data_IF_586422923209
#
_entry.id   IF_586422923209
#
_cell.length_a   1.000
_cell.length_b   1.000
_cell.length_c   1.000
_cell.angle_alpha   90.00
_cell.angle_beta   90.00
_cell.angle_gamma   90.00
#
_symmetry.space_group_name_H-M   'P 1'
#
loop_
_entity.id
_entity.type
_entity.pdbx_description
1 polymer ?
#
# COMPACT_ATOMS: atom_id res chain seq x y z
N UNK A 1 -29.27 -0.84 -0.55
CA UNK A 1 -29.49 0.17 -0.02
C UNK A 1 -29.54 1.35 -1.16
N UNK A 2 -30.57 1.67 -1.75
CA UNK A 2 -30.75 3.00 -2.98
C UNK A 2 -29.64 3.68 -2.48
N UNK A 3 -29.48 4.32 -1.82
CA UNK A 3 -28.39 5.40 -1.15
C UNK A 3 -26.67 5.50 -1.55
N UNK A 4 -26.54 4.08 -1.32
CA UNK A 4 -25.34 3.90 -2.06
C UNK A 4 -24.65 3.81 -3.15
N UNK A 5 -25.46 3.09 -3.92
CA UNK A 5 -25.34 3.10 -5.64
C UNK A 5 -25.43 4.72 -5.74
N UNK A 6 -26.18 5.46 -5.34
CA UNK A 6 -26.33 6.99 -5.76
C UNK A 6 -25.01 7.68 -5.61
N UNK A 7 -25.10 7.43 -4.04
CA UNK A 7 -23.57 8.32 -3.84
C UNK A 7 -22.01 7.86 -4.16
N UNK A 8 -22.05 6.68 -4.66
CA UNK A 8 -20.80 6.32 -5.06
C UNK A 8 -20.95 6.25 -6.53
N UNK A 9 -22.21 6.80 -7.46
CA UNK A 9 -22.77 7.41 -8.71
C UNK A 9 -22.15 9.08 -8.54
N UNK A 10 -22.16 9.60 -7.86
CA UNK A 10 -21.52 11.26 -7.30
C UNK A 10 -20.40 11.05 -6.94
N UNK A 11 -20.32 9.90 -6.57
CA UNK A 11 -18.60 10.36 -6.29
C UNK A 11 -17.80 9.58 -7.85
N UNK A 12 -18.12 8.75 -8.42
CA UNK A 12 -17.51 8.59 -9.14
C UNK A 12 -17.47 9.33 -10.41
N UNK A 13 -18.24 10.33 -10.90
CA UNK A 13 -18.14 11.64 -11.32
C UNK A 13 -16.82 11.96 -11.30
N UNK A 14 -16.85 12.19 -9.69
CA UNK A 14 -15.92 13.47 -9.30
C UNK A 14 -14.21 11.90 -9.18
N UNK A 15 -14.36 10.75 -9.06
CA UNK A 15 -13.27 10.05 -9.36
C UNK A 15 -12.48 9.43 -10.79
N UNK A 16 -13.30 9.50 -11.51
CA UNK A 16 -12.78 9.29 -13.03
C UNK A 16 -12.33 10.10 -14.30
N UNK A 17 -12.67 11.32 -13.68
CA UNK A 17 -12.37 12.11 -14.82
C UNK A 17 -11.37 13.37 -15.02
N UNK A 18 -10.57 13.51 -13.80
CA UNK A 18 -10.01 14.50 -13.82
C UNK A 18 -8.73 14.13 -13.71
N UNK A 19 -7.20 14.39 -14.80
CA UNK A 19 -5.82 14.40 -14.64
C UNK A 19 -5.55 14.82 -13.23
N UNK A 20 -5.07 14.35 -12.34
CA UNK A 20 -4.99 15.04 -11.34
C UNK A 20 -4.07 16.35 -11.28
N UNK A 21 -4.73 17.47 -10.74
CA UNK A 21 -4.22 19.02 -10.90
C UNK A 21 -2.91 19.30 -10.66
N UNK A 22 -2.27 20.11 -11.49
CA UNK A 22 -0.68 20.25 -11.56
C UNK A 22 -0.09 20.34 -10.38
N UNK A 23 0.94 19.66 -9.81
CA UNK A 23 1.85 19.64 -8.60
C UNK A 23 0.76 18.32 -7.47
N UNK A 24 -0.29 17.51 -8.02
CA UNK A 24 -0.93 16.59 -7.34
C UNK A 24 -0.32 15.66 -7.57
N UNK A 25 0.43 14.73 -6.62
CA UNK A 25 1.49 13.12 -6.76
C UNK A 25 -0.09 12.52 -6.95
N UNK A 26 -0.55 11.45 -7.66
CA UNK A 26 -1.11 10.96 -7.83
C UNK A 26 -1.47 9.57 -6.68
N UNK A 27 -0.39 9.03 -6.59
CA UNK A 27 0.20 7.92 -6.14
C UNK A 27 -0.31 7.75 -4.73
N UNK A 28 -0.28 6.37 -4.51
CA UNK A 28 -0.56 6.00 -2.87
C UNK A 28 0.15 5.56 -2.14
N UNK A 29 0.03 6.49 -0.94
CA UNK A 29 1.21 6.35 0.19
C UNK A 29 1.01 4.58 0.66
N UNK A 30 0.05 3.49 0.92
CA UNK A 30 -0.04 2.41 0.81
C UNK A 30 -0.49 1.54 -0.57
N UNK A 31 -0.47 0.64 -0.63
CA UNK A 31 -1.19 -0.35 -1.92
C UNK A 31 -2.84 -0.67 -1.62
N UNK A 32 -3.59 0.36 -2.63
CA UNK A 32 -4.87 0.06 -2.81
C UNK A 32 -5.65 -1.31 -2.95
N UNK A 33 -6.59 -1.90 -2.00
CA UNK A 33 -7.39 -2.89 -1.59
C UNK A 33 -7.27 -4.13 -2.98
N UNK A 34 -7.84 -3.11 -3.63
CA UNK A 34 -8.31 -3.83 -5.25
C UNK A 34 -6.75 -4.05 -5.79
N UNK A 35 -5.39 -3.73 -5.63
CA UNK A 35 -4.00 -4.44 -5.77
C UNK A 35 -4.23 -6.32 -5.36
N UNK A 36 -4.63 -6.40 -3.95
CA UNK A 36 -4.47 -7.81 -3.30
C UNK A 36 -6.43 -8.42 -3.75
N UNK A 37 -7.25 -7.87 -3.68
CA UNK A 37 -8.37 -8.44 -4.05
C UNK A 37 -8.69 -8.44 -5.29
N UNK A 38 -8.02 -7.90 -6.24
CA UNK A 38 -9.17 -8.16 -7.64
C UNK A 38 -8.73 -9.39 -8.65
N UNK A 39 -7.46 -10.18 -8.18
CA UNK A 39 -7.35 -11.19 -8.62
C UNK A 39 -8.14 -12.40 -8.66
N UNK A 40 -8.43 -13.29 -9.26
CA UNK A 40 -8.89 -14.59 -9.81
C UNK A 40 -8.75 -15.93 -8.72
N UNK A 41 -7.50 -15.67 -8.87
CA UNK A 41 -6.76 -17.40 -8.32
C UNK A 41 -6.66 -16.60 -6.87
N UNK A 42 -7.17 -17.48 -5.85
CA UNK A 42 -6.69 -17.50 -4.67
C UNK A 42 -5.71 -17.57 -4.17
N UNK A 43 -4.56 -18.61 -4.77
CA UNK A 43 -3.33 -18.29 -4.50
C UNK A 43 -2.68 -16.81 -4.96
N UNK A 44 -2.66 -16.31 -5.89
CA UNK A 44 -2.46 -15.11 -5.84
C UNK A 44 -2.98 -13.98 -5.31
N UNK A 45 -3.89 -14.12 -4.47
CA UNK A 45 -4.41 -13.06 -3.25
C UNK A 45 -3.62 -13.54 -1.95
N UNK A 46 -3.23 -14.63 -1.82
CA UNK A 46 -2.44 -14.87 -0.97
C UNK A 46 -0.88 -14.56 -0.86
N UNK A 47 -0.60 -14.99 -1.74
CA UNK A 47 0.85 -14.27 -2.20
C UNK A 47 1.36 -12.72 -2.25
N UNK A 48 -0.05 -12.02 -2.57
CA UNK A 48 0.18 -10.70 -2.40
C UNK A 48 0.03 -9.79 -0.88
N UNK A 49 -1.31 -10.80 -0.22
CA UNK A 49 -1.21 -10.49 1.46
C UNK A 49 0.07 -10.81 1.85
N UNK A 50 0.86 -11.67 1.18
CA UNK A 50 1.80 -12.39 2.10
C UNK A 50 3.12 -10.75 1.41
N UNK A 51 3.20 -10.47 0.70
CA UNK A 51 3.71 -9.33 -0.07
C UNK A 51 3.99 -8.24 0.52
N UNK A 52 2.09 -8.02 1.19
CA UNK A 52 1.63 -6.98 2.16
C UNK A 52 2.66 -7.02 3.49
N UNK A 53 2.64 -7.98 3.85
CA UNK A 53 2.93 -8.72 5.34
C UNK A 53 4.54 -8.39 5.61
N UNK A 54 5.05 -8.73 4.47
CA UNK A 54 6.96 -8.81 3.82
C UNK A 54 7.40 -7.27 4.45
N UNK A 55 6.39 -6.59 3.73
CA UNK A 55 7.27 -4.98 3.52
C UNK A 55 6.30 -4.28 4.22
N UNK A 56 5.45 -4.51 5.44
CA UNK A 56 4.45 -3.91 6.09
C UNK A 56 5.15 -3.26 7.28
N UNK A 57 5.63 -3.40 8.15
CA UNK A 57 6.82 -3.06 8.82
C UNK A 57 7.87 -1.80 8.13
N UNK A 58 8.33 -1.88 7.30
CA UNK A 58 9.58 -0.76 6.33
C UNK A 58 8.17 -0.06 5.57
N UNK A 59 7.22 -0.51 5.58
CA UNK A 59 6.38 0.85 4.59
C UNK A 59 5.95 1.85 5.82
N UNK A 60 4.87 1.47 6.87
CA UNK A 60 4.56 2.10 7.93
C UNK A 60 5.15 2.54 8.60
N UNK A 61 7.31 2.29 8.66
CA UNK A 61 8.34 3.21 9.72
C UNK A 61 8.18 4.48 8.13
N UNK A 62 8.33 4.01 7.04
CA UNK A 62 8.26 5.44 6.31
C UNK A 62 7.12 6.62 5.95
N UNK A 63 5.87 5.82 6.56
CA UNK A 63 5.20 6.75 6.17
C UNK A 63 5.00 8.22 7.45
N UNK A 64 6.20 8.21 7.80
CA UNK A 64 6.47 9.30 8.85
C UNK A 64 7.85 10.56 8.40
N UNK A 65 8.29 9.63 7.49
CA UNK A 65 9.57 9.99 6.80
C UNK A 65 9.65 10.65 5.44
N UNK A 66 9.33 9.32 4.91
CA UNK A 66 9.62 9.65 3.34
C UNK A 66 8.75 9.54 2.73
N UNK A 67 8.43 10.68 1.65
CA UNK A 67 6.96 10.93 0.69
C UNK A 67 6.85 9.38 -0.72
N UNK A 68 6.73 8.07 -0.05
CA UNK A 68 6.30 7.13 -0.66
C UNK A 68 5.13 7.31 -1.53
N UNK A 69 5.18 7.43 -2.62
CA UNK A 69 3.81 7.42 -3.44
C UNK A 69 3.70 7.12 -4.60
N UNK A 70 3.45 5.55 -4.75
CA UNK A 70 3.07 4.87 -5.84
C UNK A 70 1.80 4.60 -6.71
N UNK A 71 2.11 4.61 -7.65
CA UNK A 71 0.88 4.21 -8.68
C UNK A 71 -0.06 2.95 -8.51
N UNK A 72 -1.10 2.78 -8.66
CA UNK A 72 -1.57 1.22 -8.21
C UNK A 72 -0.82 0.37 -9.29
N UNK A 73 -0.20 0.44 -10.18
CA UNK A 73 0.40 -0.67 -10.93
C UNK A 73 2.05 -0.42 -10.50
N UNK A 74 2.43 0.32 -10.04
CA UNK A 74 4.06 0.42 -9.03
C UNK A 74 3.60 -0.67 -7.76
N UNK A 75 2.65 -0.37 -6.91
CA UNK A 75 1.65 -1.18 -5.72
C UNK A 75 1.89 -2.70 -6.09
N UNK A 76 1.08 -2.70 -7.04
CA UNK A 76 0.86 -4.08 -7.29
C UNK A 76 2.01 -5.05 -8.14
N UNK A 77 2.99 -4.47 -8.27
CA UNK A 77 4.75 -5.37 -8.68
C UNK A 77 5.13 -5.43 -7.50
N UNK A 78 5.18 -4.18 -6.86
CA UNK A 78 6.01 -4.38 -5.36
C UNK A 78 5.33 -5.44 -4.87
N UNK A 79 4.28 -5.54 -4.17
CA UNK A 79 3.42 -6.68 -3.65
C UNK A 79 3.97 -8.06 -4.19
N UNK A 80 3.79 -8.00 -5.41
CA UNK A 80 4.71 -9.61 -6.40
C UNK A 80 5.87 -9.75 -6.30
N UNK A 81 6.88 -9.33 -6.43
CA UNK A 81 8.05 -9.04 -5.64
C UNK A 81 8.00 -9.42 -4.56
N UNK A 82 7.58 -9.17 -3.19
CA UNK A 82 7.82 -9.13 -2.41
C UNK A 82 7.00 -10.21 -1.81
N UNK A 83 6.63 -11.14 -2.31
CA UNK A 83 5.04 -12.08 -2.21
C UNK A 83 5.31 -13.51 -3.00
N UNK A 84 6.84 -13.28 -4.09
CA UNK A 84 7.14 -14.14 -5.00
C UNK A 84 8.16 -14.15 -5.42
N UNK A 85 8.74 -15.38 -5.46
CA UNK A 85 10.17 -15.46 -6.34
C UNK A 85 10.16 -15.57 -7.29
N UNK A 86 10.05 -14.47 -8.42
CA UNK A 86 9.80 -14.57 -9.41
C UNK A 86 11.51 -14.58 -10.16
N UNK A 87 11.71 -15.13 -10.87
CA UNK A 87 12.98 -15.60 -11.66
C UNK A 87 13.31 -14.23 -12.79
N UNK A 88 14.90 -13.92 -13.12
CA UNK A 88 14.82 -12.65 -13.57
C UNK A 88 14.14 -12.48 -14.80
N UNK A 89 13.56 -11.48 -14.50
CA UNK A 89 12.85 -11.06 -15.41
C UNK A 89 13.14 -10.87 -16.75
N UNK A 90 12.87 -11.13 -17.99
CA UNK A 90 13.21 -10.41 -19.25
C UNK A 90 12.84 -8.79 -19.50
N UNK A 91 14.16 -7.99 -19.27
CA UNK A 91 13.83 -6.36 -19.12
C UNK A 91 13.66 -6.30 -20.25
N UNK A 92 13.35 -6.61 -21.79
CA UNK A 92 12.89 -5.28 -22.56
C UNK A 92 11.49 -5.36 -22.47
N UNK A 93 10.95 -5.96 -21.58
CA UNK A 93 9.14 -5.74 -21.62
C UNK A 93 8.86 -4.66 -20.94
N UNK A 94 8.14 -3.35 -21.02
CA UNK A 94 7.41 -2.64 -19.88
C UNK A 94 7.06 -3.44 -18.38
N UNK A 95 6.82 -4.69 -18.34
CA UNK A 95 6.66 -5.53 -17.24
C UNK A 95 7.85 -4.96 -16.56
N UNK A 96 8.88 -5.83 -17.30
CA UNK A 96 10.17 -5.87 -16.64
C UNK A 96 10.95 -4.82 -16.56
N UNK A 97 10.62 -3.66 -17.11
CA UNK A 97 11.14 -2.55 -16.27
C UNK A 97 10.61 -2.32 -14.99
N UNK A 98 9.30 -2.27 -14.91
CA UNK A 98 8.66 -2.06 -13.50
C UNK A 98 8.93 -2.58 -12.42
N UNK A 99 9.19 -4.24 -13.12
CA UNK A 99 9.86 -5.28 -11.92
C UNK A 99 11.15 -5.08 -11.52
N UNK A 100 11.88 -4.38 -12.54
CA UNK A 100 13.51 -3.44 -11.91
C UNK A 100 13.41 -2.76 -10.97
N UNK A 101 12.64 -1.72 -11.42
CA UNK A 101 12.71 -0.66 -10.72
C UNK A 101 12.08 -0.39 -9.22
N UNK A 102 10.87 -1.25 -9.26
CA UNK A 102 10.45 -1.78 -8.10
C UNK A 102 11.37 -2.71 -7.15
N UNK A 103 12.28 -3.62 -7.78
CA UNK A 103 13.04 -4.15 -7.06
C UNK A 103 14.38 -3.72 -6.68
N UNK A 104 14.86 -2.64 -7.21
CA UNK A 104 15.41 -1.53 -6.59
C UNK A 104 15.14 -0.61 -5.35
N UNK A 105 13.63 -0.52 -5.65
CA UNK A 105 13.00 0.36 -4.53
C UNK A 105 13.01 -0.39 -3.37
N UNK A 106 12.76 -1.71 -3.54
CA UNK A 106 12.48 -2.58 -1.90
C UNK A 106 14.15 -2.92 -1.60
N UNK A 107 15.29 -2.59 -2.40
CA UNK A 107 16.25 -2.69 -1.96
C UNK A 107 16.45 -1.48 -1.21
N UNK A 108 16.50 -0.64 -1.91
CA UNK A 108 17.06 1.13 -1.09
C UNK A 108 15.66 1.24 0.19
N UNK A 109 14.47 0.35 0.03
CA UNK A 109 13.92 0.79 1.72
C UNK A 109 14.51 -0.59 2.38
N UNK A 110 14.77 -1.65 1.81
CA UNK A 110 15.41 -2.39 3.11
C UNK A 110 17.13 -2.17 3.91
N UNK A 111 17.43 -1.21 2.80
CA UNK A 111 19.15 -1.00 3.15
C UNK A 111 19.01 -0.13 4.08
N UNK A 112 17.71 1.11 4.37
CA UNK A 112 17.45 2.12 5.40
C UNK A 112 17.21 1.21 6.37
N UNK A 113 16.89 0.01 6.70
CA UNK A 113 17.13 -0.06 8.31
C UNK A 113 17.94 -1.30 8.69
N UNK A 114 19.17 -1.18 8.17
CA UNK A 114 20.61 -1.78 8.25
C UNK A 114 20.20 -3.53 8.79
N UNK A 115 19.34 -4.05 8.01
CA UNK A 115 19.14 -5.10 8.16
C UNK A 115 20.10 -6.47 7.09
N UNK A 116 19.83 -7.50 7.76
CA UNK A 116 20.86 -8.33 6.97
C UNK A 116 20.06 -8.39 5.66
N UNK A 117 20.76 -9.20 4.66
CA UNK A 117 20.70 -9.13 3.11
C UNK A 117 19.70 -10.25 2.93
N UNK A 118 19.27 -10.74 3.74
CA UNK A 118 18.14 -12.15 3.81
C UNK A 118 17.17 -11.76 2.44
N UNK A 119 16.61 -12.67 1.67
CA UNK A 119 16.04 -12.10 0.61
C UNK A 119 14.60 -12.48 1.26
N UNK A 120 13.70 -11.26 1.38
CA UNK A 120 12.53 -10.64 1.62
C UNK A 120 11.66 -11.69 0.95
N UNK A 121 11.35 -11.96 0.44
CA UNK A 121 10.62 -13.15 -0.57
C UNK A 121 10.52 -14.12 0.45
N UNK A 122 11.55 -14.72 1.23
CA UNK A 122 11.84 -15.58 1.97
C UNK A 122 11.70 -15.51 3.64
N UNK A 123 11.48 -14.15 4.19
CA UNK A 123 10.82 -13.92 5.34
C UNK A 123 9.52 -14.55 5.55
N UNK A 124 9.26 -14.98 7.16
CA UNK A 124 8.32 -15.56 7.52
C UNK A 124 7.44 -14.32 8.00
N UNK A 125 6.32 -14.79 7.47
CA UNK A 125 5.23 -13.53 8.10
C UNK A 125 4.18 -14.18 8.79
N UNK A 126 3.93 -13.17 9.84
CA UNK A 126 2.77 -13.44 10.71
C UNK A 126 1.69 -12.14 11.15
N UNK A 127 0.95 -12.70 11.33
CA UNK A 127 -0.18 -11.34 11.76
C UNK A 127 -0.75 -11.65 13.17
N UNK A 128 -0.38 -10.50 14.25
CA UNK A 128 -1.09 -10.62 15.22
C UNK A 128 -0.09 -11.72 16.26
N UNK A 129 0.83 -12.10 15.73
CA UNK A 129 1.99 -13.04 15.75
C UNK A 129 1.39 -14.42 15.83
N UNK A 130 0.37 -14.49 15.07
CA UNK A 130 0.06 -16.35 14.39
C UNK A 130 0.85 -15.84 12.63
N UNK A 131 1.86 -17.23 13.19
CA UNK A 131 2.56 -17.48 11.61
C UNK A 131 1.51 -17.89 10.84
N UNK A 132 2.05 -17.51 9.51
CA UNK A 132 0.73 -17.68 8.35
C UNK A 132 1.74 -18.46 7.44
N UNK A 133 1.78 -19.46 7.09
CA UNK A 133 2.76 -20.49 6.24
C UNK A 133 2.00 -20.35 4.63
N UNK A 134 3.27 -19.74 3.71
CA UNK A 134 2.73 -19.62 2.39
C UNK A 134 1.43 -20.36 1.64
N UNK A 135 1.73 -22.25 2.43
CA UNK A 135 1.05 -22.99 1.61
C UNK A 135 -0.23 -22.88 2.04
N UNK A 136 -0.69 -22.28 3.22
CA UNK A 136 -2.42 -22.39 4.05
C UNK A 136 -2.69 -21.17 3.37
N UNK A 137 -4.07 -21.86 3.26
CA UNK A 137 -5.11 -20.57 2.79
C UNK A 137 -5.50 -19.17 4.21
N UNK A 138 -5.44 -18.24 4.09
CA UNK A 138 -5.66 -17.06 4.56
C UNK A 138 -6.58 -17.35 5.27
N UNK A 139 -7.34 -17.17 6.08
CA UNK A 139 -8.35 -17.36 6.71
C UNK A 139 -9.23 -15.82 6.62
N UNK A 140 -10.59 -16.01 6.23
CA UNK A 140 -11.26 -14.85 5.56
C UNK A 140 -11.47 -13.85 7.25
N UNK A 141 -11.22 -13.85 8.25
CA UNK A 141 -11.14 -12.90 9.34
C UNK A 141 -9.67 -12.42 9.20
N UNK A 142 -8.81 -12.97 9.03
CA UNK A 142 -7.59 -12.32 9.34
C UNK A 142 -7.07 -11.38 7.66
N UNK A 143 -7.85 -12.02 6.42
CA UNK A 143 -7.88 -11.31 5.39
C UNK A 143 -8.30 -9.88 5.86
N UNK A 144 -9.84 -10.18 6.18
CA UNK A 144 -10.57 -8.79 6.80
C UNK A 144 -10.08 -7.47 7.93
N UNK A 145 -8.95 -8.29 8.34
CA UNK A 145 -8.25 -7.68 9.95
C UNK A 145 -7.59 -6.99 8.70
N UNK A 146 -6.29 -7.64 8.10
CA UNK A 146 -5.52 -6.79 7.01
C UNK A 146 -5.98 -5.74 5.64
N UNK A 147 -7.47 -5.88 5.46
CA UNK A 147 -7.87 -4.93 4.51
C UNK A 147 -8.05 -4.04 5.22
N UNK A 148 -8.94 -3.95 6.37
CA UNK A 148 -8.93 -3.03 7.37
C UNK A 148 -7.96 -2.27 7.58
N UNK A 149 -6.80 -2.69 8.01
CA UNK A 149 -5.53 -1.62 8.24
C UNK A 149 -5.43 -1.03 6.76
N UNK A 150 -5.15 -1.78 5.65
CA UNK A 150 -4.87 -0.93 4.75
C UNK A 150 -5.74 0.36 4.37
N UNK A 151 -7.22 0.04 4.71
CA UNK A 151 -8.35 1.44 4.57
C UNK A 151 -8.14 2.39 5.35
N UNK A 152 -7.87 1.79 6.65
CA UNK A 152 -7.46 2.82 8.08
C UNK A 152 -6.46 3.71 7.61
N UNK A 153 -5.34 3.14 7.31
CA UNK A 153 -3.66 3.92 6.99
C UNK A 153 -3.62 4.89 5.33
N UNK A 154 -4.71 4.45 4.53
CA UNK A 154 -4.80 4.56 3.27
C UNK A 154 -5.73 6.17 3.74
N UNK A 155 -7.17 6.04 4.42
CA UNK A 155 -7.99 6.94 4.33
C UNK A 155 -6.95 8.02 4.95
N UNK A 156 -6.71 7.51 6.60
CA UNK A 156 -5.97 8.65 7.28
C UNK A 156 -4.43 9.35 6.53
N UNK A 157 -3.25 8.66 5.94
CA UNK A 157 -2.72 9.40 4.90
C UNK A 157 -3.27 10.55 3.89
N UNK A 158 -4.62 10.07 3.38
CA UNK A 158 -4.93 10.89 2.31
C UNK A 158 -5.48 11.94 2.88
N UNK A 159 -5.72 11.91 4.36
CA UNK A 159 -7.23 12.99 5.08
C UNK A 159 -5.44 13.81 5.87
N UNK A 160 -4.66 13.50 6.35
CA UNK A 160 -3.58 14.35 6.30
C UNK A 160 -3.01 14.78 4.88
N UNK A 161 -2.78 14.42 4.27
CA UNK A 161 -2.19 15.13 2.72
C UNK A 161 -2.81 16.09 2.39
N UNK A 162 -4.31 16.09 2.62
CA UNK A 162 -5.55 16.72 1.83
C UNK A 162 -5.27 18.10 2.99
N UNK A 163 -5.38 17.79 4.83
CA UNK A 163 -4.97 18.91 5.40
C UNK A 163 -3.95 19.70 5.71
N UNK A 164 -3.02 19.34 4.99
CA UNK A 164 -1.87 19.64 5.25
C UNK A 164 -1.50 20.69 3.34
N UNK A 165 -1.99 20.64 2.95
CA UNK A 165 -2.54 21.25 1.33
C UNK A 165 -3.50 22.15 1.94
N UNK A 166 -4.57 22.11 2.63
CA UNK A 166 -5.49 22.93 2.74
C UNK A 166 -5.37 23.81 3.70
N UNK A 167 -4.19 23.97 4.53
CA UNK A 167 -3.91 24.21 5.60
C UNK A 167 -3.26 26.07 5.33
N UNK A 168 -4.45 26.87 6.11
CA UNK A 168 -3.70 28.41 6.40
C UNK A 168 -4.01 29.31 7.74
N UNK A 169 -3.68 27.93 8.50
CA UNK A 169 -4.32 28.11 9.61
C UNK A 169 -3.51 28.71 11.15
N UNK A 170 -1.85 28.90 9.97
CA UNK A 170 -1.00 29.11 10.74
C UNK A 170 -0.48 28.27 12.49
N UNK A 171 -1.01 27.72 12.58
CA UNK A 171 -0.85 26.28 13.64
C UNK A 171 -0.05 25.83 13.79
N UNK A 172 0.39 25.23 15.05
CA UNK A 172 1.89 24.27 15.48
C UNK A 172 1.49 23.58 14.57
N UNK A 173 2.53 22.40 13.67
CA UNK A 173 2.28 20.94 14.04
C UNK A 173 2.00 20.16 14.73
N UNK A 174 2.70 20.38 15.72
CA UNK A 174 2.01 19.10 17.33
C UNK A 174 0.70 19.48 17.05
N UNK A 175 0.46 20.73 17.14
CA UNK A 175 -1.30 21.26 17.74
C UNK A 175 -2.26 20.59 17.28
N UNK A 176 -2.05 20.98 15.64
CA UNK A 176 -2.84 20.08 14.48
C UNK A 176 -2.72 19.04 14.62
N UNK A 177 -1.85 17.99 14.85
CA UNK A 177 -2.09 16.71 15.01
C UNK A 177 -2.53 16.58 15.74
N UNK A 178 -2.68 16.84 16.94
CA UNK A 178 -3.93 16.56 18.18
C UNK A 178 -5.04 16.87 17.64
N UNK A 179 -5.40 17.77 16.95
CA UNK A 179 -6.65 17.77 16.07
C UNK A 179 -7.00 16.61 15.44
N UNK A 180 -6.46 16.58 14.10
CA UNK A 180 -6.22 15.02 13.70
C UNK A 180 -6.44 14.32 14.07
N UNK A 181 -5.75 13.52 15.39
CA UNK A 181 -5.94 12.64 16.29
C UNK A 181 -7.46 12.57 16.77
N UNK A 182 -8.06 13.50 17.19
CA UNK A 182 -9.16 13.25 17.96
C UNK A 182 -10.51 13.13 16.95
N UNK A 183 -10.39 13.17 14.98
CA UNK A 183 -11.17 12.93 14.63
C UNK A 183 -11.31 11.42 14.65
N UNK A 184 -10.66 10.67 15.25
CA UNK A 184 -11.05 9.00 14.94
C UNK A 184 -10.58 8.39 16.25
#
# INVERSE_FOLDING_TARGET
LPNWSSALRILSEHNQALRPPPGVKSGYRVPPVRNIISPTKAQTVRLLFHGWLRIRKIILTQLNGLPLCLTSKQWRCLLEIAGWRHGDADAPTLTGQCQSEMRLLLNWLYNLRQSSAENISLQPVSWNGHPLPIDNDLSVQIGQEIIWELQEYGFRSDLVALDQRLDESNMDAAQRRSLLNGCW
#
